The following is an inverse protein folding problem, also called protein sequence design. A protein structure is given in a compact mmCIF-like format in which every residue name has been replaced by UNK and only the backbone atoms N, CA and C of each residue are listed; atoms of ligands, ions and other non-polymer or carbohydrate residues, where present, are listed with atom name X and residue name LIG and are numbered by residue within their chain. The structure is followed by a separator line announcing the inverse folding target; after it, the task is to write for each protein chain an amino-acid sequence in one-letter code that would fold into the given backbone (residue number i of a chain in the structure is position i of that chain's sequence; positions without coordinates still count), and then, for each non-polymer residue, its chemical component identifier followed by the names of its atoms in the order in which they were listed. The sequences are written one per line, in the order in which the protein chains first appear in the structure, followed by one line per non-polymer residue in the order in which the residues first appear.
data_IF_516462848890
#
_entry.id   IF_516462848890
#
_cell.length_a   1.000
_cell.length_b   1.000
_cell.length_c   1.000
_cell.angle_alpha   90.00
_cell.angle_beta   90.00
_cell.angle_gamma   90.00
#
_symmetry.space_group_name_H-M   'P 1'
#
loop_
_entity.id
_entity.type
_entity.pdbx_description
1 polymer ?
#
# COMPACT_ATOMS: atom_id res chain seq x y z
N UNK A 1 -14.57 -31.57 39.48
CA UNK A 1 -14.19 -31.39 37.87
C UNK A 1 -14.34 -32.63 37.54
N UNK A 2 -15.41 -32.81 36.53
CA UNK A 2 -15.20 -34.12 35.49
C UNK A 2 -13.75 -34.53 34.89
N UNK A 3 -13.62 -35.63 34.14
CA UNK A 3 -12.73 -35.92 33.90
C UNK A 3 -12.59 -35.92 32.32
N UNK A 4 -14.21 -35.56 31.72
CA UNK A 4 -14.00 -34.75 30.59
C UNK A 4 -13.94 -33.28 30.55
N UNK A 5 -13.86 -32.88 31.43
CA UNK A 5 -13.43 -31.42 31.59
C UNK A 5 -12.02 -30.76 31.84
N UNK A 6 -10.90 -31.83 32.53
CA UNK A 6 -10.10 -31.68 32.11
C UNK A 6 -9.44 -32.02 30.86
N UNK A 7 -9.85 -33.17 30.56
CA UNK A 7 -9.60 -33.52 29.11
C UNK A 7 -9.73 -32.58 28.02
N UNK A 8 -10.93 -31.43 28.15
CA UNK A 8 -11.10 -30.47 27.48
C UNK A 8 -9.82 -29.20 27.95
N UNK A 9 -9.49 -28.91 28.44
CA UNK A 9 -8.71 -27.85 29.23
C UNK A 9 -7.70 -28.29 28.85
N UNK A 10 -7.05 -29.69 28.73
CA UNK A 10 -5.68 -29.96 28.14
C UNK A 10 -5.20 -29.96 26.82
N UNK A 11 -6.70 -30.71 26.38
CA UNK A 11 -6.76 -30.18 24.12
C UNK A 11 -6.52 -28.33 24.45
N UNK A 12 -6.99 -27.93 25.31
CA UNK A 12 -7.45 -26.29 24.82
C UNK A 12 -5.69 -25.39 24.92
N UNK A 13 -5.55 -26.36 26.16
CA UNK A 13 -3.85 -25.76 26.32
C UNK A 13 -2.81 -26.02 25.91
N UNK A 14 -3.07 -27.13 24.59
CA UNK A 14 -2.05 -27.55 23.69
C UNK A 14 -2.51 -27.13 22.54
N UNK A 15 -3.16 -26.72 22.14
CA UNK A 15 -3.55 -26.26 20.95
C UNK A 15 -3.34 -24.67 20.91
N UNK A 16 -3.27 -23.93 21.86
CA UNK A 16 -2.56 -22.19 22.72
C UNK A 16 -1.24 -22.58 22.45
N UNK A 17 -0.52 -23.42 22.93
CA UNK A 17 0.70 -23.95 23.07
C UNK A 17 1.59 -23.98 21.86
N UNK A 18 0.57 -24.95 20.80
CA UNK A 18 1.04 -25.25 19.82
C UNK A 18 1.01 -23.51 18.75
N UNK A 19 0.29 -22.92 18.96
CA UNK A 19 -0.06 -21.85 18.13
C UNK A 19 1.09 -21.01 18.58
N UNK A 20 1.61 -21.01 19.65
CA UNK A 20 2.39 -20.05 20.51
C UNK A 20 4.21 -20.14 20.10
N UNK A 21 4.15 -21.29 19.99
CA UNK A 21 5.19 -22.28 19.40
C UNK A 21 5.33 -21.79 17.76
N UNK A 22 4.18 -22.15 16.68
CA UNK A 22 4.30 -21.54 15.25
C UNK A 22 4.39 -20.48 15.15
N UNK A 23 3.92 -19.36 15.50
CA UNK A 23 4.26 -18.20 15.70
C UNK A 23 5.51 -17.70 16.36
N UNK A 24 6.31 -17.91 16.98
CA UNK A 24 7.74 -18.05 18.04
C UNK A 24 8.91 -18.22 16.82
N UNK A 25 8.36 -19.44 16.04
CA UNK A 25 9.33 -19.99 14.97
C UNK A 25 9.07 -19.13 13.78
N UNK A 26 7.81 -18.72 13.27
CA UNK A 26 7.55 -17.74 12.17
C UNK A 26 8.01 -16.75 12.25
N UNK A 27 7.97 -16.05 13.74
CA UNK A 27 9.44 -14.60 13.94
C UNK A 27 10.39 -14.80 13.67
N UNK A 28 11.18 -15.88 14.13
CA UNK A 28 12.46 -16.29 14.13
C UNK A 28 13.12 -16.16 12.79
N UNK A 29 11.95 -16.65 11.76
CA UNK A 29 12.32 -17.31 10.61
C UNK A 29 12.26 -15.65 9.78
N UNK A 30 11.43 -14.92 9.75
CA UNK A 30 11.04 -13.79 9.40
C UNK A 30 12.02 -13.02 10.08
N UNK A 31 12.61 -13.15 10.92
CA UNK A 31 13.65 -11.90 11.41
C UNK A 31 15.15 -12.54 10.99
N UNK A 32 15.03 -13.80 10.86
CA UNK A 32 16.74 -14.40 9.78
C UNK A 32 16.46 -14.22 8.59
N UNK A 33 15.68 -14.10 7.88
CA UNK A 33 15.87 -13.35 6.91
C UNK A 33 15.99 -11.40 6.82
N UNK A 34 15.50 -10.90 7.59
CA UNK A 34 15.39 -9.40 7.51
C UNK A 34 16.90 -9.31 7.90
N UNK A 35 17.46 -10.29 8.63
CA UNK A 35 19.53 -10.14 9.10
C UNK A 35 19.84 -10.34 7.97
N UNK A 36 19.52 -11.64 7.10
CA UNK A 36 20.30 -12.11 5.83
C UNK A 36 19.95 -10.87 4.66
N UNK A 37 19.05 -10.04 4.60
CA UNK A 37 18.84 -9.16 3.51
C UNK A 37 19.73 -7.64 4.05
N UNK A 38 19.48 -7.53 5.57
CA UNK A 38 20.52 -6.25 5.32
C UNK A 38 21.59 -6.37 6.46
N UNK A 39 22.08 -7.79 6.55
CA UNK A 39 24.02 -8.09 7.09
C UNK A 39 24.62 -7.97 5.36
N UNK A 40 24.76 -6.89 4.54
CA UNK A 40 25.70 -7.28 3.63
C UNK A 40 26.77 -6.65 4.14
N UNK A 41 27.91 -7.11 4.72
CA UNK A 41 29.53 -6.77 4.97
C UNK A 41 29.75 -6.32 3.39
N UNK A 42 29.12 -5.04 3.38
CA UNK A 42 29.74 -3.78 2.21
C UNK A 42 31.13 -3.02 3.22
N UNK A 43 32.13 -3.03 2.83
CA UNK A 43 32.90 -2.35 2.94
C UNK A 43 32.28 -0.86 2.58
N UNK A 44 32.45 0.29 4.00
CA UNK A 44 32.13 1.33 3.84
C UNK A 44 32.78 2.09 2.74
N UNK A 45 32.58 1.92 1.36
CA UNK A 45 32.62 2.90 0.30
C UNK A 45 32.78 4.10 0.27
N UNK A 46 32.83 5.08 1.48
CA UNK A 46 32.37 6.77 1.71
C UNK A 46 33.92 7.10 2.05
N UNK A 47 35.23 6.08 2.33
CA UNK A 47 35.98 6.34 2.62
C UNK A 47 37.40 6.43 1.77
N UNK A 48 37.40 5.83 0.30
CA UNK A 48 37.89 6.00 -0.93
C UNK A 48 37.52 7.18 -1.83
N UNK A 49 38.70 8.16 -1.84
CA UNK A 49 38.16 9.22 -2.71
C UNK A 49 37.94 9.01 -4.75
N UNK A 50 36.88 10.09 -4.85
CA UNK A 50 36.76 9.81 -6.12
C UNK A 50 37.58 9.26 -7.51
N UNK A 51 37.77 8.56 -8.40
CA UNK A 51 38.38 8.87 -9.41
C UNK A 51 37.26 10.16 -10.27
N UNK A 52 38.05 10.88 -11.18
CA UNK A 52 37.12 12.28 -11.78
C UNK A 52 35.58 11.55 -12.29
N UNK A 53 34.32 11.64 -11.91
CA UNK A 53 33.62 11.58 -13.00
C UNK A 53 33.76 12.36 -14.04
N UNK A 54 33.78 12.25 -15.39
CA UNK A 54 33.38 12.59 -16.40
C UNK A 54 31.68 12.72 -16.63
N UNK A 55 31.06 13.57 -16.49
CA UNK A 55 28.90 13.76 -16.46
C UNK A 55 29.05 13.21 -18.21
N UNK A 56 28.12 12.03 -18.13
CA UNK A 56 27.84 11.91 -19.76
C UNK A 56 26.84 13.00 -20.04
N UNK A 57 27.07 14.09 -20.84
CA UNK A 57 26.35 14.35 -21.77
C UNK A 57 25.09 13.82 -22.31
N UNK A 58 24.14 14.21 -21.73
CA UNK A 58 22.63 13.51 -22.19
C UNK A 58 22.07 14.28 -23.44
N UNK A 59 22.25 13.80 -24.59
CA UNK A 59 21.66 14.51 -25.65
C UNK A 59 20.10 14.58 -26.03
N UNK A 60 19.60 15.49 -25.23
CA UNK A 60 17.91 15.04 -25.03
C UNK A 60 17.11 15.76 -26.66
N UNK A 61 17.58 15.66 -27.73
CA UNK A 61 17.20 16.09 -28.90
C UNK A 61 16.60 14.53 -29.73
N UNK A 62 16.59 13.26 -28.80
CA UNK A 62 16.21 12.25 -29.38
C UNK A 62 15.44 11.37 -28.61
N UNK A 63 14.90 11.71 -27.35
CA UNK A 63 13.86 11.24 -26.61
C UNK A 63 12.54 11.55 -27.18
N UNK A 64 11.65 10.25 -27.79
CA UNK A 64 10.38 10.60 -28.18
C UNK A 64 9.27 11.36 -26.99
N UNK A 65 8.85 11.89 -27.47
CA UNK A 65 7.82 13.01 -26.46
C UNK A 65 6.63 12.19 -26.10
N UNK A 66 7.32 11.57 -25.27
CA UNK A 66 5.97 10.60 -24.55
C UNK A 66 4.89 11.58 -23.96
N UNK A 67 3.51 11.39 -25.39
CA UNK A 67 2.59 12.09 -24.51
C UNK A 67 1.99 12.06 -23.16
N UNK A 68 2.52 13.11 -22.48
CA UNK A 68 1.80 13.40 -21.11
C UNK A 68 0.52 12.78 -20.84
N UNK A 69 0.30 11.55 -20.32
CA UNK A 69 -0.96 11.40 -20.05
C UNK A 69 -1.55 12.60 -19.11
N UNK A 70 -2.97 12.83 -19.50
CA UNK A 70 -4.10 14.32 -19.02
C UNK A 70 -3.40 13.75 -17.44
N UNK A 71 -2.73 15.06 -16.70
CA UNK A 71 -2.99 15.13 -15.23
C UNK A 71 -3.91 14.50 -14.76
N UNK A 72 -3.58 13.09 -14.00
CA UNK A 72 -5.32 12.70 -13.57
C UNK A 72 -5.13 13.94 -11.89
N UNK A 73 -6.33 14.47 -12.20
CA UNK A 73 -6.58 15.22 -10.76
C UNK A 73 -6.09 14.62 -9.56
N UNK A 74 -5.12 15.37 -9.05
CA UNK A 74 -5.16 14.82 -7.92
C UNK A 74 -6.57 14.89 -6.91
N UNK A 75 -6.85 13.25 -6.29
CA UNK A 75 -7.84 13.23 -5.95
C UNK A 75 -8.45 14.43 -4.68
N UNK A 76 -9.64 15.20 -5.15
CA UNK A 76 -10.35 15.69 -3.69
C UNK A 76 -9.96 14.64 -2.37
N UNK A 77 -10.15 15.13 -1.41
CA UNK A 77 -10.34 14.69 0.38
C UNK A 77 -11.69 13.94 -0.31
N UNK A 78 -11.81 12.37 0.42
CA UNK A 78 -12.26 11.95 0.32
C UNK A 78 -13.50 10.98 1.70
N UNK A 79 -14.45 11.69 2.42
CA UNK A 79 -14.78 11.52 3.09
C UNK A 79 -14.69 10.07 3.80
N UNK A 80 -14.38 8.93 2.77
CA UNK A 80 -14.42 7.41 3.35
C UNK A 80 -13.32 7.64 4.11
N UNK A 81 -12.57 7.85 3.56
CA UNK A 81 -10.94 7.40 4.16
C UNK A 81 -9.95 9.16 4.91
N UNK A 82 -10.69 9.75 4.72
CA UNK A 82 -10.15 11.44 4.89
C UNK A 82 -11.14 11.80 6.49
N UNK A 83 -10.30 12.58 7.10
CA UNK A 83 -10.70 13.01 8.18
C UNK A 83 -10.91 14.60 7.73
N UNK A 84 -12.12 14.89 7.21
CA UNK A 84 -12.22 16.36 6.45
C UNK A 84 -12.49 17.51 7.65
N UNK A 85 -12.21 18.52 7.83
CA UNK A 85 -12.19 19.50 8.78
C UNK A 85 -12.77 20.59 7.57
N UNK A 86 -13.72 21.54 8.09
CA UNK A 86 -14.15 22.19 7.08
C UNK A 86 -13.72 23.49 7.84
N UNK A 87 -12.95 24.64 7.24
CA UNK A 87 -12.20 25.97 7.87
C UNK A 87 -13.10 27.24 7.10
N UNK A 88 -13.25 27.86 7.90
CA UNK A 88 -14.54 29.09 7.64
C UNK A 88 -13.78 30.12 8.47
N UNK A 89 -13.94 31.74 7.65
CA UNK A 89 -13.45 32.82 7.94
C UNK A 89 -12.27 33.05 7.24
N UNK A 90 -11.61 32.03 6.48
CA UNK A 90 -10.18 32.32 5.42
C UNK A 90 -10.62 31.37 4.09
N UNK A 91 -9.76 31.68 3.09
CA UNK A 91 -9.67 30.83 2.39
C UNK A 91 -8.04 29.42 2.41
N UNK A 92 -8.41 28.58 1.25
CA UNK A 92 -6.94 27.86 1.56
C UNK A 92 -6.12 28.99 1.03
N UNK A 93 -5.92 29.85 0.18
CA UNK A 93 -4.57 30.24 -0.47
C UNK A 93 -3.92 31.14 0.58
N UNK A 94 -4.86 31.60 1.50
CA UNK A 94 -4.53 32.19 2.69
C UNK A 94 -3.29 31.29 3.53
N UNK A 95 -4.29 29.96 4.15
CA UNK A 95 -3.25 28.86 4.71
C UNK A 95 -2.31 28.72 3.95
N UNK A 96 -1.72 28.46 2.72
CA UNK A 96 -1.48 27.91 2.18
C UNK A 96 0.08 28.23 2.03
N UNK A 97 0.86 29.12 2.25
CA UNK A 97 1.90 29.20 3.04
C UNK A 97 2.60 28.03 3.90
N UNK A 98 2.12 28.14 4.79
CA UNK A 98 1.94 27.41 6.11
C UNK A 98 1.40 26.10 6.47
N UNK A 99 0.82 25.48 5.34
CA UNK A 99 0.64 24.08 5.12
C UNK A 99 1.46 23.27 5.17
N UNK A 100 2.87 23.40 4.16
CA UNK A 100 3.67 22.70 3.76
C UNK A 100 4.06 22.06 5.43
N UNK A 101 4.51 23.23 6.67
CA UNK A 101 5.29 22.99 8.06
C UNK A 101 3.98 22.05 8.73
N UNK A 102 3.08 21.90 8.98
CA UNK A 102 1.82 21.65 9.46
C UNK A 102 1.92 19.56 8.33
N UNK A 103 1.46 19.59 7.23
CA UNK A 103 1.82 18.45 5.87
C UNK A 103 3.13 17.52 7.13
N UNK A 104 4.34 18.39 7.07
CA UNK A 104 5.60 17.63 7.28
C UNK A 104 5.05 16.84 8.66
N UNK A 105 4.80 16.80 9.26
CA UNK A 105 4.39 16.57 11.00
C UNK A 105 3.74 15.09 11.20
N UNK A 106 3.12 14.95 9.46
CA UNK A 106 2.57 13.41 9.42
C UNK A 106 3.44 12.53 8.63
N UNK A 107 2.93 11.44 9.07
CA UNK A 107 3.14 10.21 7.85
C UNK A 107 2.24 10.27 7.08
N UNK A 108 0.99 10.53 6.91
CA UNK A 108 -0.06 10.21 6.16
C UNK A 108 -0.71 11.68 5.50
N UNK A 109 -1.09 11.27 4.49
CA UNK A 109 -0.93 12.51 3.79
C UNK A 109 -2.44 13.48 4.05
N UNK A 110 -1.78 14.28 3.97
CA UNK A 110 -2.94 15.56 4.68
C UNK A 110 -2.76 16.49 3.34
N UNK A 111 -4.30 17.19 3.02
CA UNK A 111 -4.29 18.12 1.99
C UNK A 111 -5.01 19.02 2.59
N UNK A 112 -4.67 20.30 1.47
CA UNK A 112 -6.03 21.71 1.46
C UNK A 112 -6.17 22.07 0.47
N UNK A 113 -7.68 21.89 0.20
CA UNK A 113 -8.36 22.43 -0.97
C UNK A 113 -9.28 23.52 -0.92
N UNK A 114 -9.78 24.26 -1.76
CA UNK A 114 -10.14 25.71 -1.22
C UNK A 114 -12.04 25.22 -1.41
N UNK A 115 -12.58 25.75 -0.71
CA UNK A 115 -14.12 25.60 -0.33
C UNK A 115 -14.73 26.91 -1.33
N UNK A 116 -15.83 27.22 -1.31
CA UNK A 116 -16.83 28.51 -1.70
C UNK A 116 -16.34 29.48 -0.85
N UNK A 117 -15.81 30.72 -1.40
CA UNK A 117 -15.45 32.20 -0.75
C UNK A 117 -14.69 32.07 0.22
N UNK A 118 -14.52 32.73 1.12
CA UNK A 118 -13.93 32.41 2.53
C UNK A 118 -14.23 30.81 3.26
N UNK A 119 -13.97 29.80 2.62
CA UNK A 119 -13.64 28.64 3.19
C UNK A 119 -12.88 27.67 2.49
N UNK A 120 -12.38 26.71 3.21
CA UNK A 120 -11.31 25.97 2.81
C UNK A 120 -11.65 24.31 3.38
N UNK A 121 -11.02 23.35 3.04
CA UNK A 121 -11.10 21.94 3.34
C UNK A 121 -9.74 21.38 3.71
N UNK A 122 -9.36 21.12 5.21
CA UNK A 122 -8.23 20.68 5.31
C UNK A 122 -8.70 18.45 5.81
N UNK A 123 -7.50 18.35 5.04
CA UNK A 123 -8.31 16.65 5.58
C UNK A 123 -6.67 15.97 5.75
N UNK A 124 -6.68 14.88 6.57
CA UNK A 124 -6.03 14.04 6.96
C UNK A 124 -6.58 12.68 6.46
N UNK A 125 -5.78 11.90 5.83
CA UNK A 125 -5.73 10.15 5.69
C UNK A 125 -5.84 9.34 6.47
N UNK A 126 -6.78 8.69 7.12
CA UNK A 126 -7.11 8.04 8.37
C UNK A 126 -6.75 6.67 8.11
N UNK A 127 -7.13 6.02 6.75
CA UNK A 127 -6.76 4.63 6.28
C UNK A 127 -5.95 4.39 5.37
N UNK A 128 -4.66 3.39 4.90
CA UNK A 128 -3.87 2.89 4.28
C UNK A 128 -3.22 1.24 4.37
N UNK A 129 -2.56 0.63 3.64
CA UNK A 129 -2.36 -0.65 3.58
C UNK A 129 -1.46 -0.67 5.10
N UNK A 130 -1.02 0.33 5.86
CA UNK A 130 0.03 0.87 7.52
C UNK A 130 -1.24 0.56 8.62
N UNK A 131 -2.63 0.31 8.11
CA UNK A 131 -3.49 0.38 9.09
C UNK A 131 -4.13 2.00 8.99
N UNK A 132 -4.88 2.17 10.53
CA UNK A 132 -5.57 3.57 10.73
C UNK A 132 -4.68 4.32 11.66
N UNK A 133 -4.78 5.57 11.26
CA UNK A 133 -3.95 6.94 11.98
C UNK A 133 -4.44 6.71 13.35
N UNK A 134 -3.72 7.26 14.08
CA UNK A 134 -3.89 6.73 16.08
C UNK A 134 -4.42 8.19 15.91
N UNK A 135 -5.10 7.94 17.42
CA UNK A 135 -5.94 9.15 18.11
C UNK A 135 -5.11 10.18 18.41
N UNK A 136 -3.42 9.97 18.79
CA UNK A 136 -3.01 11.27 19.05
C UNK A 136 -2.48 11.70 17.96
N UNK A 137 -2.54 11.27 16.60
CA UNK A 137 -1.73 11.81 15.79
C UNK A 137 -3.21 12.52 14.93
N UNK A 138 -4.15 12.18 15.14
CA UNK A 138 -5.79 13.09 14.61
C UNK A 138 -6.08 14.05 15.69
N UNK A 139 -5.63 13.74 17.37
CA UNK A 139 -5.60 15.08 18.26
C UNK A 139 -4.82 16.29 17.74
N UNK A 140 -3.47 15.51 17.29
CA UNK A 140 -2.30 16.43 17.28
C UNK A 140 -2.86 17.47 15.71
N UNK A 141 -3.00 16.79 14.63
CA UNK A 141 -3.96 17.12 13.53
C UNK A 141 -4.59 18.24 13.62
N UNK A 142 -5.84 18.14 14.58
CA UNK A 142 -6.88 19.01 14.73
C UNK A 142 -6.15 20.14 15.40
N UNK A 143 -5.48 20.03 16.43
CA UNK A 143 -4.97 21.10 17.36
C UNK A 143 -3.98 21.96 16.50
N UNK A 144 -3.16 21.23 15.11
CA UNK A 144 -2.19 22.16 14.93
C UNK A 144 -3.05 22.96 13.70
N UNK A 145 -4.23 22.20 12.99
CA UNK A 145 -5.00 23.23 12.32
C UNK A 145 -5.71 24.19 13.13
N UNK A 146 -6.67 24.29 13.86
CA UNK A 146 -7.19 24.97 14.35
C UNK A 146 -6.13 26.33 15.08
N UNK A 147 -4.92 25.93 15.62
CA UNK A 147 -3.78 27.23 16.06
C UNK A 147 -3.62 27.83 14.37
N UNK A 148 -3.68 27.26 13.07
CA UNK A 148 -2.85 27.38 11.98
C UNK A 148 -4.03 28.35 11.52
N UNK A 149 -5.52 28.14 11.78
CA UNK A 149 -6.59 28.98 10.79
C UNK A 149 -6.99 29.79 11.75
N UNK A 150 -6.61 29.68 12.90
CA UNK A 150 -7.05 30.91 13.90
C UNK A 150 -5.79 32.14 13.44
N UNK A 151 -4.48 31.92 13.10
CA UNK A 151 -3.65 32.82 13.24
C UNK A 151 -4.15 33.48 11.61
N UNK A 152 -4.67 33.02 10.89
CA UNK A 152 -5.46 33.69 9.70
C UNK A 152 -6.79 34.05 9.90
N UNK A 153 -7.38 34.23 11.10
CA UNK A 153 -8.68 34.27 11.61
C UNK A 153 -9.81 33.96 11.16
N UNK A 154 -9.48 32.85 10.91
CA UNK A 154 -10.29 31.51 10.65
C UNK A 154 -10.84 30.88 11.54
N UNK A 155 -11.72 29.95 12.04
CA UNK A 155 -12.10 28.91 12.51
C UNK A 155 -12.75 27.36 12.42
N UNK A 156 -12.28 26.52 12.43
CA UNK A 156 -12.63 25.09 12.17
C UNK A 156 -14.12 24.70 12.60
N UNK A 157 -14.79 23.83 11.70
CA UNK A 157 -15.41 23.26 11.96
C UNK A 157 -15.17 21.24 11.76
N UNK A 158 -15.28 20.40 12.36
CA UNK A 158 -14.90 19.10 12.05
C UNK A 158 -16.29 17.89 12.87
N UNK A 159 -15.98 16.51 12.33
CA UNK A 159 -16.90 15.33 12.79
C UNK A 159 -16.32 15.37 14.15
N UNK A 160 -17.00 14.64 14.84
CA UNK A 160 -16.40 14.07 16.13
C UNK A 160 -15.63 12.97 15.69
N UNK A 161 -14.28 12.89 16.25
CA UNK A 161 -12.91 12.16 16.24
C UNK A 161 -13.13 10.91 16.58
N UNK A 162 -13.78 10.32 17.42
CA UNK A 162 -14.06 8.71 18.02
C UNK A 162 -15.08 8.52 16.92
N UNK A 163 -15.77 8.81 16.18
CA UNK A 163 -16.72 8.58 15.19
C UNK A 163 -16.16 8.02 14.11
N UNK A 164 -15.22 9.31 13.81
CA UNK A 164 -14.20 9.22 12.57
C UNK A 164 -13.47 8.03 12.45
N UNK A 165 -12.62 7.97 13.60
CA UNK A 165 -11.94 6.41 14.42
C UNK A 165 -12.73 5.37 13.67
N UNK A 166 -13.68 5.15 14.71
CA UNK A 166 -14.34 3.89 14.52
C UNK A 166 -15.04 3.60 12.83
N UNK A 167 -15.39 4.66 12.12
CA UNK A 167 -15.61 4.35 10.58
C UNK A 167 -14.44 4.15 10.00
N UNK A 168 -13.50 4.69 10.48
CA UNK A 168 -12.16 3.98 10.21
C UNK A 168 -11.58 2.76 9.98
N UNK A 169 -11.64 2.34 11.51
CA UNK A 169 -11.48 0.95 11.82
C UNK A 169 -12.23 -0.11 11.27
N UNK A 170 -13.55 0.15 11.12
CA UNK A 170 -14.45 -0.44 10.50
C UNK A 170 -13.90 -1.07 8.84
N UNK A 171 -13.74 0.25 8.15
CA UNK A 171 -13.37 0.09 6.51
C UNK A 171 -11.58 -0.49 6.64
N UNK A 172 -10.80 -0.02 7.66
CA UNK A 172 -9.14 -0.99 7.31
C UNK A 172 -9.53 -2.67 8.02
N UNK A 173 -10.47 -3.09 8.70
CA UNK A 173 -10.86 -4.31 9.00
C UNK A 173 -11.66 -4.99 7.09
N UNK A 174 -12.29 -3.90 6.81
CA UNK A 174 -12.92 -4.59 5.76
C UNK A 174 -11.66 -4.76 3.80
N UNK A 175 -10.91 -3.65 4.45
CA UNK A 175 -9.31 -3.80 3.47
C UNK A 175 -8.43 -4.93 4.09
N UNK A 176 -8.20 -5.39 4.75
CA UNK A 176 -7.65 -6.12 5.41
C UNK A 176 -7.53 -7.25 4.78
N UNK A 177 -9.41 -7.93 4.48
CA UNK A 177 -9.99 -9.02 4.05
C UNK A 177 -9.65 -9.14 2.38
N UNK A 178 -9.17 -8.28 1.58
CA UNK A 178 -9.06 -7.82 0.16
C UNK A 178 -7.99 -7.21 -0.42
N UNK A 179 -7.09 -7.14 1.04
CA UNK A 179 -5.78 -6.98 0.63
C UNK A 179 -4.78 -7.64 -0.36
N UNK A 180 -5.12 -8.38 -1.33
CA UNK A 180 -4.45 -9.56 -1.72
C UNK A 180 -3.12 -9.29 -2.88
N UNK A 181 -1.74 -9.43 -2.87
CA UNK A 181 -1.14 -9.97 -3.68
C UNK A 181 -0.94 -10.78 -4.40
N UNK A 182 -0.65 -11.22 -5.70
CA UNK A 182 -0.43 -12.62 -6.64
C UNK A 182 1.00 -12.63 -6.76
N UNK A 183 1.54 -13.30 -6.44
CA UNK A 183 3.03 -13.99 -6.78
C UNK A 183 3.26 -15.09 -7.75
N UNK A 184 3.70 -15.21 -8.90
CA UNK A 184 4.34 -15.86 -9.92
C UNK A 184 5.31 -15.81 -9.98
N UNK A 185 6.33 -16.70 -9.38
CA UNK A 185 7.65 -17.23 -9.49
C UNK A 185 8.32 -18.34 -10.79
N UNK A 186 8.93 -17.73 -11.33
CA UNK A 186 9.69 -18.43 -12.56
C UNK A 186 11.26 -18.27 -12.19
N UNK A 187 11.22 -19.91 -12.07
CA UNK A 187 12.89 -20.37 -11.65
C UNK A 187 13.41 -20.83 -12.91
N UNK A 188 14.79 -20.42 -13.49
CA UNK A 188 15.94 -21.28 -13.83
C UNK A 188 15.36 -20.13 -15.40
N UNK A 189 14.60 -18.81 -15.30
CA UNK A 189 14.45 -18.27 -16.58
C UNK A 189 14.98 -18.57 -17.70
N UNK A 190 14.69 -18.76 -19.59
CA UNK A 190 15.41 -19.03 -20.49
C UNK A 190 15.55 -17.46 -20.82
N UNK A 191 14.26 -16.48 -20.51
CA UNK A 191 14.67 -15.00 -21.10
C UNK A 191 14.91 -14.15 -19.52
N UNK A 192 15.03 -13.12 -19.60
CA UNK A 192 15.25 -12.36 -18.56
C UNK A 192 14.73 -11.23 -18.35
N UNK A 193 14.64 -10.45 -19.56
CA UNK A 193 13.81 -9.01 -20.32
C UNK A 193 12.14 -9.32 -20.77
N UNK A 194 11.10 -8.67 -19.72
CA UNK A 194 10.17 -9.04 -19.96
C UNK A 194 9.23 -7.16 -20.20
N UNK A 195 8.65 -6.99 -21.14
CA UNK A 195 7.95 -5.82 -20.88
C UNK A 195 6.59 -5.74 -20.59
N UNK A 196 6.61 -5.12 -19.49
CA UNK A 196 4.72 -5.55 -18.64
C UNK A 196 4.05 -4.10 -18.22
N UNK A 197 2.67 -4.57 -18.58
CA UNK A 197 1.63 -3.78 -17.98
C UNK A 197 1.10 -4.48 -16.93
N UNK A 198 0.23 -3.55 -16.18
CA UNK A 198 -0.75 -4.14 -15.09
C UNK A 198 0.20 -4.72 -14.13
N UNK A 199 0.80 -5.38 -14.00
CA UNK A 199 1.71 -6.14 -12.76
C UNK A 199 2.90 -5.32 -12.39
N UNK A 200 4.01 -6.30 -11.64
CA UNK A 200 5.78 -5.63 -11.48
C UNK A 200 6.07 -7.15 -11.62
N UNK A 201 7.41 -6.59 -11.61
CA UNK A 201 8.50 -7.27 -12.14
C UNK A 201 9.86 -7.46 -11.01
N UNK A 202 9.76 -8.49 -9.90
CA UNK A 202 11.50 -8.61 -9.28
C UNK A 202 12.25 -9.44 -9.51
N UNK A 203 13.50 -9.14 -9.56
CA UNK A 203 14.57 -10.91 -9.62
C UNK A 203 14.69 -10.76 -8.40
N UNK A 204 15.02 -12.19 -8.41
CA UNK A 204 15.63 -13.28 -7.70
C UNK A 204 17.15 -14.15 -7.98
N UNK A 205 17.56 -14.69 -6.92
CA UNK A 205 18.73 -14.94 -7.12
C UNK A 205 18.97 -16.47 -8.15
N UNK A 206 17.71 -17.15 -7.88
CA UNK A 206 17.31 -18.16 -8.68
C UNK A 206 15.97 -17.98 -9.68
N UNK A 207 15.79 -16.64 -9.87
CA UNK A 207 14.31 -16.15 -11.02
C UNK A 207 14.13 -14.81 -11.43
N UNK A 208 13.38 -15.08 -11.61
CA UNK A 208 12.22 -13.91 -11.72
C UNK A 208 10.59 -13.65 -11.02
N UNK A 209 10.46 -12.97 -10.62
CA UNK A 209 9.19 -13.19 -9.79
C UNK A 209 8.07 -11.77 -9.88
N UNK A 210 7.38 -12.14 -10.67
CA UNK A 210 5.67 -11.54 -10.82
C UNK A 210 5.17 -11.13 -10.19
N UNK A 211 4.54 -9.99 -9.87
CA UNK A 211 3.38 -9.36 -8.67
C UNK A 211 2.43 -9.04 -9.35
N UNK A 212 1.14 -9.33 -9.01
CA UNK A 212 0.10 -8.38 -9.19
C UNK A 212 -0.77 -8.06 -8.18
N UNK A 213 -0.56 -6.77 -7.92
CA UNK A 213 -1.58 -5.83 -6.68
C UNK A 213 -2.72 -5.75 -7.04
N UNK A 214 -3.80 -6.75 -6.24
CA UNK A 214 -5.15 -6.67 -6.93
C UNK A 214 -6.15 -5.55 -6.74
N UNK A 215 -6.28 -5.20 -5.31
CA UNK A 215 -6.33 -3.52 -4.98
C UNK A 215 -5.96 -2.56 -6.06
N UNK A 216 -4.75 -2.61 -6.41
CA UNK A 216 -4.44 -1.41 -7.04
C UNK A 216 -4.14 -1.69 -8.46
N UNK A 217 -4.59 -2.81 -9.29
CA UNK A 217 -4.27 -2.72 -10.45
C UNK A 217 -6.05 -2.47 -11.15
N UNK A 218 -5.75 -1.90 -12.00
CA UNK A 218 -7.31 -1.72 -13.04
C UNK A 218 -7.09 -2.78 -13.94
N UNK A 219 -8.22 -3.58 -14.63
CA UNK A 219 -8.34 -4.27 -15.34
C UNK A 219 -7.69 -5.37 -15.03
N UNK A 220 -8.40 -6.43 -13.96
CA UNK A 220 -7.53 -7.12 -13.22
C UNK A 220 -7.54 -8.73 -14.26
N UNK A 221 -8.86 -9.05 -14.69
CA UNK A 221 -8.56 -10.13 -15.64
C UNK A 221 -7.55 -9.80 -16.52
N UNK A 222 -7.39 -8.79 -17.30
CA UNK A 222 -6.57 -8.54 -18.40
C UNK A 222 -4.82 -8.59 -17.54
N UNK A 223 -5.06 -7.84 -16.62
CA UNK A 223 -3.43 -8.08 -16.47
C UNK A 223 -3.61 -9.45 -15.61
N UNK A 224 -3.81 -10.29 -15.00
CA UNK A 224 -3.71 -11.18 -14.80
C UNK A 224 -3.24 -12.41 -15.77
N UNK A 225 -3.86 -12.22 -17.22
CA UNK A 225 -3.75 -13.00 -18.29
C UNK A 225 -2.53 -12.70 -19.17
N UNK A 226 -1.59 -11.21 -18.67
CA UNK A 226 -0.78 -10.40 -19.16
C UNK A 226 0.44 -10.83 -18.21
N UNK A 227 0.30 -11.41 -17.21
CA UNK A 227 0.96 -12.18 -16.00
C UNK A 227 1.05 -13.35 -16.54
N UNK A 228 0.27 -14.12 -16.60
CA UNK A 228 0.33 -15.65 -17.06
C UNK A 228 0.74 -15.85 -18.51
N UNK A 229 1.03 -15.05 -19.32
CA UNK A 229 1.30 -15.18 -20.69
C UNK A 229 3.17 -14.55 -20.67
N UNK A 230 3.40 -13.30 -19.84
CA UNK A 230 4.45 -13.54 -19.83
C UNK A 230 5.63 -14.35 -18.87
N UNK A 231 4.67 -15.10 -18.17
CA UNK A 231 5.41 -16.48 -17.11
C UNK A 231 5.57 -17.16 -17.93
N UNK A 232 4.80 -17.35 -19.20
CA UNK A 232 5.18 -18.56 -19.76
C UNK A 232 6.45 -18.41 -20.99
N UNK A 233 6.43 -17.04 -21.30
CA UNK A 233 7.08 -16.42 -22.46
C UNK A 233 9.06 -16.59 -22.07
N UNK A 234 8.84 -16.29 -20.95
CA UNK A 234 10.11 -16.42 -19.42
C UNK A 234 11.00 -17.60 -19.47
N UNK A 235 9.64 -18.57 -19.61
CA UNK A 235 10.25 -20.41 -19.46
C UNK A 235 11.18 -20.35 -18.52
N UNK A 236 11.24 -21.66 -18.61
CA UNK A 236 11.68 -22.22 -16.69
C UNK A 236 10.54 -22.86 -15.95
N UNK A 237 10.54 -23.25 -14.47
CA UNK A 237 9.74 -23.63 -13.58
C UNK A 237 8.56 -22.41 -12.81
N UNK A 238 7.74 -22.67 -13.46
CA UNK A 238 6.52 -21.95 -13.01
C UNK A 238 6.21 -22.35 -11.15
N UNK A 239 5.99 -21.82 -9.94
CA UNK A 239 5.91 -21.86 -8.83
C UNK A 239 5.49 -21.33 -8.27
N UNK A 240 4.40 -21.00 -7.10
CA UNK A 240 4.03 -20.59 -5.99
C UNK A 240 4.80 -20.16 -4.94
N UNK A 241 4.67 -19.21 -3.65
CA UNK A 241 5.86 -18.57 -2.91
C UNK A 241 6.03 -19.58 -1.85
N UNK A 242 5.42 -21.15 -2.15
CA UNK A 242 5.81 -22.50 -1.25
C UNK A 242 7.05 -23.78 -2.35
N UNK A 243 7.15 -22.98 -3.49
CA UNK A 243 7.89 -23.62 -4.44
C UNK A 243 7.04 -24.92 -4.74
N UNK A 244 5.92 -24.94 -4.60
CA UNK A 244 4.89 -25.93 -5.50
C UNK A 244 4.65 -25.51 -7.15
N UNK A 245 5.00 -26.72 -7.76
CA UNK A 245 4.80 -26.29 -9.13
C UNK A 245 2.78 -26.31 -9.60
N UNK A 246 3.32 -25.01 -10.64
CA UNK A 246 1.46 -24.21 -10.92
C UNK A 246 1.63 -24.59 -12.71
N UNK A 247 0.41 -25.65 -12.62
CA UNK A 247 0.15 -26.11 -13.66
C UNK A 247 -0.89 -25.50 -14.27
N UNK A 248 -1.76 -25.30 -15.58
CA UNK A 248 -2.87 -24.57 -16.59
C UNK A 248 -3.72 -24.61 -15.16
N UNK A 249 -3.89 -25.23 -14.53
CA UNK A 249 -5.35 -25.77 -13.23
C UNK A 249 -5.17 -24.95 -12.35
N UNK A 250 -3.84 -24.68 -11.84
CA UNK A 250 -4.01 -24.12 -10.72
C UNK A 250 -4.18 -22.26 -11.37
N UNK A 251 -3.33 -22.17 -12.51
CA UNK A 251 -3.28 -21.09 -12.73
C UNK A 251 -4.62 -20.27 -13.21
N UNK A 252 -5.60 -21.58 -13.83
CA UNK A 252 -6.91 -21.36 -14.10
C UNK A 252 -7.85 -20.83 -13.07
N UNK A 253 -7.26 -21.70 -11.62
CA UNK A 253 -8.38 -21.62 -10.22
C UNK A 253 -7.65 -20.29 -9.74
N UNK A 254 -6.19 -19.69 -9.73
CA UNK A 254 -6.00 -18.43 -9.24
C UNK A 254 -6.52 -17.02 -9.90
N UNK A 255 -6.75 -17.46 -11.30
CA UNK A 255 -7.72 -16.62 -12.53
C UNK A 255 -9.05 -16.23 -11.37
N UNK A 256 -9.54 -17.56 -11.65
CA UNK A 256 -10.92 -17.63 -10.69
C UNK A 256 -11.28 -17.10 -9.10
N UNK A 257 -10.06 -17.10 -8.34
CA UNK A 257 -10.23 -16.69 -6.94
C UNK A 257 -9.61 -14.93 -7.62
N UNK A 258 -8.62 -14.44 -8.12
CA UNK A 258 -8.51 -12.97 -8.70
C UNK A 258 -9.91 -12.37 -8.81
N UNK A 259 -10.63 -12.88 -9.74
CA UNK A 259 -12.00 -12.34 -9.69
C UNK A 259 -13.03 -12.57 -8.78
N UNK A 260 -13.20 -13.21 -7.94
CA UNK A 260 -13.70 -13.27 -6.39
C UNK A 260 -13.47 -12.07 -5.83
N UNK A 261 -12.09 -11.55 -5.62
CA UNK A 261 -11.39 -10.73 -4.77
C UNK A 261 -11.75 -9.62 -5.41
N UNK A 262 -12.00 -8.99 -6.59
CA UNK A 262 -12.58 -8.48 -7.39
C UNK A 262 -14.26 -7.65 -7.45
N UNK A 263 -14.98 -8.89 -6.89
CA UNK A 263 -16.44 -8.54 -7.23
C UNK A 263 -16.32 -7.90 -5.43
N UNK A 264 -15.34 -8.63 -4.51
CA UNK A 264 -15.32 -8.31 -3.18
C UNK A 264 -15.16 -6.86 -2.90
N UNK A 265 -14.11 -6.48 -3.95
CA UNK A 265 -13.85 -5.22 -3.65
C UNK A 265 -14.78 -4.11 -3.76
N UNK A 266 -15.78 -4.27 -5.53
CA UNK A 266 -16.57 -4.02 -5.62
C UNK A 266 -17.76 -3.58 -5.00
N UNK A 267 -18.38 -4.69 -4.19
CA UNK A 267 -19.38 -4.94 -3.34
C UNK A 267 -19.22 -3.69 -2.08
N UNK A 268 -17.54 -3.15 -1.34
CA UNK A 268 -17.44 -2.84 -0.35
C UNK A 268 -17.24 -1.30 -0.98
N UNK A 269 -17.50 -1.12 -2.64
CA UNK A 269 -17.60 0.47 -3.17
C UNK A 269 -16.12 0.54 -3.49
N UNK A 270 -15.17 0.09 -3.61
CA UNK A 270 -13.72 -0.29 -4.04
C UNK A 270 -13.49 -0.59 -5.05
N UNK A 271 -13.58 0.40 -6.05
CA UNK A 271 -13.21 -0.16 -7.43
C UNK A 271 -11.90 -0.56 -8.08
N UNK A 272 -11.01 -1.24 -8.32
CA UNK A 272 -9.69 -1.78 -8.24
C UNK A 272 -9.16 -0.88 -9.05
N UNK A 273 -7.80 -0.21 -9.06
CA UNK A 273 -7.25 0.64 -9.75
C UNK A 273 -7.96 1.62 -9.24
N UNK A 274 -8.94 2.57 -9.08
CA UNK A 274 -9.23 3.50 -8.92
C UNK A 274 -8.42 4.69 -7.59
N UNK A 275 -8.36 6.04 -8.04
CA UNK A 275 -8.09 6.71 -7.04
C UNK A 275 -8.12 6.34 -6.10
N UNK A 276 -9.43 5.84 -5.39
CA UNK A 276 -9.50 5.36 -3.63
C UNK A 276 -8.94 4.38 -3.30
N UNK A 277 -8.67 3.36 -4.12
CA UNK A 277 -7.89 2.03 -4.07
C UNK A 277 -6.54 2.34 -4.01
N UNK A 278 -6.18 3.24 -5.10
CA UNK A 278 -4.25 3.17 -4.57
C UNK A 278 -3.95 4.06 -3.66
N UNK A 279 -5.00 4.81 -2.93
CA UNK A 279 -4.72 5.16 -1.67
C UNK A 279 -4.79 4.77 -0.08
N UNK A 280 -6.07 4.05 -0.40
CA UNK A 280 -6.12 2.84 0.38
C UNK A 280 -4.88 1.55 0.49
N UNK A 281 -4.70 1.39 -0.46
CA UNK A 281 -3.43 -0.03 -0.55
C UNK A 281 -2.07 0.98 -1.01
N UNK A 282 -1.96 2.08 -0.37
CA UNK A 282 -0.56 2.34 -0.33
C UNK A 282 0.68 2.62 0.22
#
# INVERSE_FOLDING_TARGET
MTDLQIGLLVIGAAAVAGVLVYNRLQERATRRQAERAFGSQHADVLLDAPPERREPTLDLSAMPVREASPPVAKPASDPRIDYVVEVQGTSAGAIRPDWPALQRRFSRRATLTEGGGKSAHAALQMVSRNGVVSEGDLVEFRTQLETLVAAHGGKVSAPPMREALAAAQALDRVCADVDVQIALHVLEPAETSIRHEGFSVGQRADGVTLMLDVPRTPDLSRSYAAMVEAARRLGGRLVDDNGNRLDERALAAIGVEVESIRNRLVEVGIEPGSPLALRLFS
#
